data_IF_982599261869
#
_entry.id   IF_982599261869
#
_cell.length_a   1.000
_cell.length_b   1.000
_cell.length_c   1.000
_cell.angle_alpha   90.00
_cell.angle_beta   90.00
_cell.angle_gamma   90.00
#
_symmetry.space_group_name_H-M   'P 1'
#
loop_
_entity.id
_entity.type
_entity.pdbx_description
1 polymer ?
#
# COMPACT_ATOMS: atom_id res chain seq x y z
N UNK A 1 -19.23 -10.57 23.05
CA UNK A 1 -20.42 -10.50 21.78
C UNK A 1 -20.08 -12.40 21.33
N UNK A 2 -20.96 -12.56 21.04
CA UNK A 2 -20.87 -14.24 20.43
C UNK A 2 -20.52 -13.72 18.70
N UNK A 3 -20.94 -12.98 18.58
CA UNK A 3 -20.94 -12.97 16.74
C UNK A 3 -20.71 -11.36 16.59
N UNK A 4 -19.61 -11.36 15.75
CA UNK A 4 -19.09 -9.29 15.34
C UNK A 4 -19.28 -9.44 14.39
N UNK A 5 -19.39 -8.20 13.91
CA UNK A 5 -19.42 -7.74 12.28
C UNK A 5 -18.34 -6.63 12.22
N UNK A 6 -16.93 -7.41 11.69
CA UNK A 6 -15.71 -6.36 11.35
C UNK A 6 -15.94 -5.56 10.01
N UNK A 7 -15.47 -4.68 9.44
CA UNK A 7 -15.21 -4.42 7.99
C UNK A 7 -14.52 -2.58 7.86
N UNK A 8 -14.17 -2.88 6.88
CA UNK A 8 -13.69 -1.17 6.33
C UNK A 8 -13.76 -0.85 5.33
N UNK A 9 -13.57 0.50 4.71
CA UNK A 9 -13.75 1.11 3.69
C UNK A 9 -13.23 2.46 3.54
N UNK A 10 -12.36 2.36 2.02
CA UNK A 10 -11.63 2.79 1.63
C UNK A 10 -11.83 3.69 0.28
N UNK A 11 -11.76 5.08 -0.05
CA UNK A 11 -12.20 5.56 -1.66
C UNK A 11 -10.79 7.04 -1.55
N UNK A 12 -9.57 6.04 -2.17
CA UNK A 12 -8.18 6.87 -2.16
C UNK A 12 -8.94 8.12 -2.84
N UNK A 13 -9.44 7.58 -4.93
CA UNK A 13 -9.50 8.21 -5.81
C UNK A 13 -10.72 9.67 -5.17
N UNK A 14 -11.53 9.56 -4.37
CA UNK A 14 -12.03 10.56 -4.01
C UNK A 14 -11.33 11.36 -2.29
N UNK A 15 -10.20 11.25 -2.01
CA UNK A 15 -9.52 12.00 -1.44
C UNK A 15 -9.35 13.31 -1.84
N UNK A 16 -9.62 14.24 -0.68
CA UNK A 16 -9.60 15.95 -1.26
C UNK A 16 -8.31 16.34 -1.29
N UNK A 17 -7.95 17.08 -1.84
CA UNK A 17 -6.76 18.44 -1.34
C UNK A 17 -7.34 19.56 -0.37
N UNK A 18 -6.86 19.29 0.56
CA UNK A 18 -6.90 20.76 1.76
C UNK A 18 -6.45 21.91 1.69
N UNK A 19 -6.58 22.65 2.11
CA UNK A 19 -5.95 24.25 1.99
C UNK A 19 -6.05 24.95 3.23
N UNK A 20 -5.10 24.37 4.17
CA UNK A 20 -5.36 24.28 5.55
C UNK A 20 -4.79 26.04 5.89
N UNK A 21 -4.74 26.70 5.31
CA UNK A 21 -3.87 28.33 5.25
C UNK A 21 -5.36 28.92 5.26
N UNK A 22 -6.05 28.23 4.17
CA UNK A 22 -7.61 29.02 3.72
C UNK A 22 -8.65 29.60 5.21
N UNK A 23 -8.15 28.68 6.14
CA UNK A 23 -8.95 28.64 7.56
C UNK A 23 -9.00 30.01 8.13
N UNK A 24 -7.49 31.12 7.62
CA UNK A 24 -7.23 31.97 8.63
C UNK A 24 -7.02 33.04 7.52
N UNK A 25 -7.42 33.19 6.19
CA UNK A 25 -7.66 33.40 5.43
C UNK A 25 -6.31 33.92 4.09
N UNK A 26 -5.93 33.11 4.31
CA UNK A 26 -4.12 32.95 3.48
C UNK A 26 -4.04 34.18 3.19
N UNK A 27 -3.29 34.53 3.73
CA UNK A 27 -2.60 35.79 3.66
C UNK A 27 -1.55 36.18 2.54
N UNK A 28 -0.73 37.26 2.72
CA UNK A 28 0.28 37.47 1.75
C UNK A 28 1.07 36.14 1.62
N UNK A 29 1.70 36.10 0.06
CA UNK A 29 2.43 34.85 -0.47
C UNK A 29 1.59 33.53 -0.38
N UNK A 30 2.43 32.82 -1.47
CA UNK A 30 1.75 31.72 -2.12
C UNK A 30 1.18 30.40 -0.79
N UNK A 31 0.85 29.69 -1.34
CA UNK A 31 -0.08 28.72 -0.44
C UNK A 31 -0.07 27.27 -0.81
N UNK A 32 -0.36 26.32 -0.06
CA UNK A 32 0.06 24.93 -0.01
C UNK A 32 -0.85 24.33 -0.80
N UNK A 33 -1.96 23.48 -1.23
CA UNK A 33 -2.73 22.54 -1.91
C UNK A 33 -1.92 21.17 -0.80
N UNK A 34 -2.66 20.81 -0.14
CA UNK A 34 -2.19 19.50 0.62
C UNK A 34 -3.06 17.94 0.50
N UNK A 35 -2.72 17.21 -0.84
CA UNK A 35 -3.11 15.75 -0.70
C UNK A 35 -3.28 14.93 0.41
N UNK A 36 -4.80 15.05 0.86
CA UNK A 36 -5.14 14.36 1.94
C UNK A 36 -5.07 12.66 1.72
N UNK A 37 -4.72 12.25 0.63
CA UNK A 37 -4.72 10.90 0.36
C UNK A 37 -3.01 10.33 0.58
N UNK A 38 -2.16 11.13 0.67
CA UNK A 38 -0.61 11.09 0.60
C UNK A 38 -0.13 11.73 2.61
N UNK A 39 -1.16 12.80 3.00
CA UNK A 39 -0.61 13.47 4.12
C UNK A 39 -1.40 12.24 5.53
N UNK A 40 -2.75 11.73 5.35
CA UNK A 40 -3.48 11.16 5.96
C UNK A 40 -3.04 9.78 5.78
N UNK A 41 -3.18 9.07 4.84
CA UNK A 41 -2.78 7.85 4.47
C UNK A 41 -1.66 6.86 4.27
N UNK A 42 -0.75 8.20 3.87
CA UNK A 42 0.69 7.21 3.13
C UNK A 42 1.79 8.08 3.94
N UNK A 43 1.36 9.33 4.41
CA UNK A 43 2.94 9.29 5.70
C UNK A 43 2.73 9.31 7.13
N UNK A 44 3.93 8.98 6.91
CA UNK A 44 4.75 8.61 8.52
C UNK A 44 4.63 9.66 8.93
N UNK A 45 3.78 10.10 10.30
CA UNK A 45 3.16 11.51 11.07
C UNK A 45 4.85 11.51 12.06
N UNK A 46 5.22 10.75 12.53
CA UNK A 46 6.24 10.31 13.53
C UNK A 46 7.96 11.07 13.08
N UNK A 47 7.91 10.07 11.86
CA UNK A 47 9.07 10.55 11.16
C UNK A 47 9.03 11.57 9.70
N UNK A 48 8.24 11.95 9.72
CA UNK A 48 7.26 12.50 8.88
C UNK A 48 8.48 12.73 7.15
N UNK A 49 8.09 10.94 6.82
CA UNK A 49 8.30 10.54 5.22
C UNK A 49 7.26 9.59 4.79
N UNK A 50 7.31 9.65 3.59
CA UNK A 50 6.18 8.42 2.93
C UNK A 50 6.78 7.22 3.15
N UNK A 51 5.41 6.17 3.41
CA UNK A 51 5.80 4.61 4.08
C UNK A 51 6.48 4.17 2.95
N UNK A 52 6.23 4.65 2.17
CA UNK A 52 7.31 3.94 0.47
C UNK A 52 9.05 4.04 1.50
N UNK A 53 9.59 5.42 1.61
CA UNK A 53 10.32 5.42 2.30
C UNK A 53 10.97 4.99 3.59
N UNK A 54 9.44 4.36 4.62
CA UNK A 54 9.63 3.32 5.91
C UNK A 54 10.28 1.96 4.89
N UNK A 55 9.65 1.56 3.85
CA UNK A 55 10.26 0.17 3.11
C UNK A 55 11.52 0.41 2.84
N UNK A 56 12.48 1.19 2.48
CA UNK A 56 13.53 1.25 1.87
C UNK A 56 14.33 1.53 3.00
N UNK A 57 14.29 1.90 4.11
CA UNK A 57 14.58 1.67 5.34
C UNK A 57 15.00 0.34 6.04
N UNK A 58 13.65 -0.35 5.71
CA UNK A 58 13.48 -2.04 6.21
C UNK A 58 15.01 -2.51 5.33
N UNK A 59 14.47 -2.48 4.01
CA UNK A 59 15.74 -2.93 3.02
C UNK A 59 17.15 -2.33 3.60
N UNK A 60 17.50 -1.89 4.18
CA UNK A 60 19.13 -0.77 4.40
C UNK A 60 19.00 -1.56 5.81
N UNK A 61 17.87 -1.62 6.66
CA UNK A 61 18.25 -2.24 8.15
C UNK A 61 18.52 -3.83 7.79
N UNK A 62 17.66 -4.58 7.34
CA UNK A 62 17.83 -5.55 6.84
C UNK A 62 18.67 -6.72 5.83
N UNK A 63 19.02 -5.43 4.95
CA UNK A 63 20.14 -5.93 3.64
C UNK A 63 19.16 -6.55 2.41
N UNK A 64 17.43 -6.35 2.57
CA UNK A 64 17.27 -6.80 1.62
C UNK A 64 17.48 -6.48 0.10
N UNK A 65 17.73 -7.12 -0.67
CA UNK A 65 18.18 -6.64 -2.08
C UNK A 65 16.87 -6.21 -2.94
N UNK A 66 17.01 -5.31 -4.28
CA UNK A 66 16.34 -5.20 -5.18
C UNK A 66 15.65 -6.72 -5.48
N UNK A 67 16.27 -7.18 -6.23
CA UNK A 67 16.02 -8.83 -6.49
C UNK A 67 14.94 -9.76 -5.91
N UNK A 68 15.46 -9.75 -4.10
CA UNK A 68 14.65 -10.57 -3.27
C UNK A 68 13.24 -9.48 -3.18
N UNK A 69 12.95 -8.40 -3.16
CA UNK A 69 11.63 -7.44 -3.31
C UNK A 69 10.75 -8.12 -4.80
N UNK A 70 11.50 -8.06 -6.14
CA UNK A 70 10.91 -8.68 -7.07
C UNK A 70 10.67 -9.69 -7.34
N UNK A 71 11.47 -10.46 -6.59
CA UNK A 71 10.57 -12.02 -6.50
C UNK A 71 9.47 -12.49 -5.93
N UNK A 72 9.54 -11.93 -4.61
CA UNK A 72 8.67 -11.64 -3.65
C UNK A 72 6.96 -11.06 -4.20
N UNK A 73 7.23 -9.83 -4.94
CA UNK A 73 6.52 -9.44 -5.93
C UNK A 73 5.76 -10.00 -6.95
N UNK A 74 6.77 -10.51 -7.72
CA UNK A 74 6.12 -11.83 -8.70
C UNK A 74 5.09 -12.92 -8.12
N UNK A 75 6.26 -13.22 -6.92
CA UNK A 75 5.07 -14.60 -6.42
C UNK A 75 4.43 -14.39 -5.66
N UNK A 76 3.71 -13.32 -5.26
CA UNK A 76 2.75 -12.57 -4.85
C UNK A 76 1.20 -12.57 -5.95
N UNK A 77 2.05 -11.79 -7.08
CA UNK A 77 1.32 -11.74 -7.83
C UNK A 77 0.45 -13.28 -8.85
N UNK A 78 1.90 -14.11 -8.69
CA UNK A 78 1.31 -15.08 -9.38
C UNK A 78 0.14 -16.16 -8.74
N UNK A 79 0.48 -16.12 -7.23
CA UNK A 79 -0.49 -16.50 -6.31
C UNK A 79 -1.73 -16.39 -6.55
N UNK A 80 -1.90 -14.78 -6.89
CA UNK A 80 -3.52 -14.22 -7.01
C UNK A 80 -3.77 -14.67 -8.57
N UNK A 81 -2.65 -14.31 -9.21
CA UNK A 81 -3.72 -14.92 -10.60
C UNK A 81 -4.09 -16.54 -10.40
N UNK A 82 -3.73 -17.54 -9.69
CA UNK A 82 -3.33 -18.84 -9.56
C UNK A 82 -5.16 -19.21 -8.99
N UNK A 83 -5.33 -18.27 -7.90
CA UNK A 83 -6.05 -17.99 -7.00
C UNK A 83 -7.42 -17.57 -7.84
N UNK A 84 -7.11 -16.38 -8.58
CA UNK A 84 -8.84 -16.09 -9.68
C UNK A 84 -8.76 -16.96 -10.60
N UNK A 85 -8.05 -17.47 -11.09
CA UNK A 85 -7.92 -18.75 -12.10
C UNK A 85 -8.84 -19.93 -11.68
N UNK A 86 -8.51 -20.12 -10.27
CA UNK A 86 -9.31 -21.33 -9.55
C UNK A 86 -10.77 -20.86 -8.57
N UNK A 87 -10.93 -19.88 -9.37
CA UNK A 87 -12.12 -18.95 -8.37
C UNK A 87 -12.22 -18.84 -6.90
N UNK A 88 -11.08 -19.12 -6.48
CA UNK A 88 -10.80 -18.98 -5.08
C UNK A 88 -11.74 -17.41 -4.14
N UNK A 89 -12.07 -16.44 -4.81
CA UNK A 89 -12.52 -15.61 -4.53
C UNK A 89 -14.05 -15.20 -4.81
N UNK A 90 -14.46 -16.55 -5.31
CA UNK A 90 -15.73 -16.19 -6.15
C UNK A 90 -17.00 -15.94 -5.06
N UNK A 91 -16.75 -16.92 -4.07
CA UNK A 91 -17.74 -16.27 -2.83
C UNK A 91 -17.72 -15.32 -1.62
N UNK A 92 -16.54 -14.48 -2.16
CA UNK A 92 -16.10 -13.76 -1.16
C UNK A 92 -16.61 -12.00 -1.94
N UNK A 93 -16.27 -12.21 -3.22
CA UNK A 93 -16.46 -10.53 -4.05
C UNK A 93 -18.16 -10.42 -4.26
N UNK A 94 -18.12 -9.33 -3.57
CA UNK A 94 -19.82 -8.45 -4.06
C UNK A 94 -19.78 -7.77 -5.08
N UNK A 95 -20.43 -8.01 -5.95
CA UNK A 95 -20.88 -7.27 -7.40
C UNK A 95 -21.49 -6.13 -7.08
N UNK A 96 -20.82 -5.22 -7.33
CA UNK A 96 -21.47 -3.51 -7.28
C UNK A 96 -21.62 -3.89 -8.66
N UNK A 97 -22.92 -2.79 -9.15
CA UNK A 97 -23.48 -2.32 -10.40
C UNK A 97 -23.14 -0.87 -10.84
N UNK A 98 -22.36 -0.65 -11.21
CA UNK A 98 -21.58 0.95 -11.67
C UNK A 98 -22.42 1.10 -12.96
N UNK A 99 -23.00 2.77 -12.94
CA UNK A 99 -23.28 2.90 -14.00
C UNK A 99 -22.25 3.51 -15.46
N UNK A 100 -22.58 3.06 -16.61
CA UNK A 100 -21.48 3.21 -17.42
C UNK A 100 -22.05 3.56 -18.57
N UNK A 101 -22.27 5.14 -18.73
CA UNK A 101 -23.40 6.19 -19.95
C UNK A 101 -25.11 5.73 -19.01
N UNK A 102 -25.38 4.60 -19.71
CA UNK A 102 -27.01 4.81 -19.40
C UNK A 102 -27.08 3.53 -19.17
N UNK A 103 -26.40 2.47 -19.27
CA UNK A 103 -26.49 1.24 -18.87
C UNK A 103 -25.86 1.36 -17.38
N UNK A 104 -26.45 -0.13 -16.21
CA UNK A 104 -25.79 -0.24 -15.42
C UNK A 104 -25.13 -1.71 -15.80
N UNK A 105 -23.91 -2.19 -15.51
CA UNK A 105 -23.01 -2.85 -15.36
C UNK A 105 -22.54 -3.86 -14.23
N UNK A 106 -22.77 -4.27 -13.78
CA UNK A 106 -21.88 -5.59 -12.86
C UNK A 106 -20.82 -5.69 -12.87
N UNK A 107 -19.80 -4.61 -11.86
CA UNK A 107 -18.78 -4.86 -11.63
C UNK A 107 -18.18 -5.86 -10.35
N UNK A 108 -17.40 -6.72 -10.47
CA UNK A 108 -17.19 -7.87 -9.79
C UNK A 108 -15.56 -8.56 -9.78
N UNK A 109 -14.48 -8.27 -11.01
CA UNK A 109 -13.49 -8.34 -11.40
C UNK A 109 -12.42 -7.10 -10.47
N UNK A 110 -11.65 -7.59 -9.62
CA UNK A 110 -10.76 -6.77 -9.26
C UNK A 110 -9.65 -6.54 -10.24
N UNK A 111 -9.60 -5.71 -10.70
CA UNK A 111 -8.89 -5.25 -11.44
C UNK A 111 -6.91 -4.74 -11.29
N UNK A 112 -6.96 -4.84 -9.66
CA UNK A 112 -5.37 -4.48 -9.67
C UNK A 112 -4.14 -5.19 -9.98
N UNK A 113 -4.36 -7.09 -9.67
CA UNK A 113 -3.74 -8.29 -9.70
C UNK A 113 -3.45 -7.80 -11.14
N UNK A 114 -1.74 -8.19 -11.32
CA UNK A 114 -1.31 -7.80 -13.04
C UNK A 114 -0.53 -9.56 -13.13
N UNK A 115 -1.68 -9.98 -14.23
CA UNK A 115 -1.73 -11.48 -14.69
C UNK A 115 -0.23 -11.33 -15.59
N UNK A 116 0.63 -12.57 -15.56
CA UNK A 116 1.91 -12.55 -16.03
C UNK A 116 3.05 -11.93 -15.61
N UNK A 117 2.74 -11.56 -14.18
CA UNK A 117 3.94 -10.74 -13.20
C UNK A 117 5.17 -11.66 -13.98
N UNK A 118 6.40 -11.18 -14.08
CA UNK A 118 7.97 -11.83 -14.18
C UNK A 118 9.15 -11.10 -13.75
N UNK A 119 9.91 -11.32 -13.74
CA UNK A 119 11.29 -11.07 -13.24
C UNK A 119 11.77 -10.19 -13.87
N UNK A 120 11.79 -10.37 -15.56
CA UNK A 120 12.00 -9.50 -16.29
C UNK A 120 11.19 -7.98 -16.30
N UNK A 121 10.13 -8.08 -16.15
CA UNK A 121 9.12 -6.84 -15.90
C UNK A 121 9.33 -5.81 -14.62
N UNK A 122 9.57 -6.89 -13.52
CA UNK A 122 9.96 -6.01 -12.40
C UNK A 122 11.28 -5.18 -12.50
N UNK A 123 12.13 -5.87 -12.95
CA UNK A 123 13.30 -5.74 -13.17
C UNK A 123 13.41 -3.76 -14.30
N UNK A 124 12.83 -3.87 -14.96
CA UNK A 124 12.50 -2.90 -15.95
C UNK A 124 11.74 -1.68 -15.05
N UNK A 125 11.46 -1.56 -13.78
CA UNK A 125 10.97 -0.60 -12.76
C UNK A 125 11.72 0.03 -11.99
N UNK A 126 11.61 1.22 -11.80
CA UNK A 126 12.78 2.39 -11.53
C UNK A 126 12.01 2.60 -9.55
N UNK A 127 12.87 2.38 -8.92
CA UNK A 127 12.70 2.86 -7.49
C UNK A 127 11.84 4.21 -7.47
N UNK A 128 10.81 3.99 -6.30
CA UNK A 128 10.06 5.36 -6.71
C UNK A 128 9.89 5.87 -5.49
N UNK A 129 11.05 5.74 -4.54
CA UNK A 129 10.71 6.64 -3.29
C UNK A 129 11.98 6.57 -2.69
N UNK A 130 12.19 8.30 -2.30
CA UNK A 130 12.96 9.31 -2.09
C UNK A 130 14.07 8.50 -0.89
N UNK A 131 15.52 8.04 -0.97
CA UNK A 131 16.55 7.69 -0.13
C UNK A 131 17.08 8.56 0.23
N UNK A 132 18.17 8.57 1.61
CA UNK A 132 18.90 9.28 1.83
C UNK A 132 18.58 10.08 2.52
N UNK A 133 19.97 11.10 3.03
CA UNK A 133 19.68 12.79 4.07
C UNK A 133 18.59 13.40 3.75
N UNK A 134 17.98 13.95 2.42
CA UNK A 134 16.61 14.69 1.84
C UNK A 134 15.19 13.54 2.23
N UNK A 135 15.34 12.36 2.74
CA UNK A 135 14.15 11.39 3.09
C UNK A 135 14.20 11.12 4.29
N UNK A 136 15.54 10.46 4.67
CA UNK A 136 15.25 10.08 5.85
C UNK A 136 16.44 10.62 7.29
N UNK A 137 16.17 11.22 8.24
CA UNK A 137 16.21 11.17 9.08
C UNK A 137 16.58 9.81 9.80
N UNK A 138 17.57 9.21 10.39
CA UNK A 138 17.94 8.07 10.57
C UNK A 138 17.25 7.47 11.89
N UNK A 139 15.89 7.10 11.74
CA UNK A 139 15.05 7.33 13.08
C UNK A 139 14.43 5.94 12.90
N UNK A 140 14.58 4.63 12.20
CA UNK A 140 14.16 3.56 12.23
C UNK A 140 15.52 2.49 12.87
N UNK A 141 16.81 3.11 12.48
CA UNK A 141 17.89 2.74 13.20
C UNK A 141 17.90 2.84 14.71
N UNK A 142 17.60 4.09 15.13
CA UNK A 142 17.06 4.13 16.45
C UNK A 142 15.86 3.32 16.98
N UNK A 143 14.91 3.23 16.52
CA UNK A 143 14.06 2.94 17.17
C UNK A 143 13.52 1.27 16.94
N UNK A 144 14.00 0.74 16.00
CA UNK A 144 14.46 -0.65 15.92
C UNK A 144 15.72 -1.30 15.52
N UNK A 145 16.07 -2.04 17.23
CA UNK A 145 17.31 -2.52 17.08
C UNK A 145 17.19 -4.05 16.53
N UNK A 146 17.58 -4.45 15.02
CA UNK A 146 17.73 -5.68 14.55
C UNK A 146 18.82 -6.04 15.25
N UNK A 147 18.76 -7.33 15.93
CA UNK A 147 19.61 -8.66 16.44
C UNK A 147 20.99 -8.60 15.36
N UNK A 148 20.94 -8.24 14.32
CA UNK A 148 22.04 -8.50 13.15
C UNK A 148 21.68 -7.29 12.12
N UNK A 149 22.60 -6.68 11.98
CA UNK A 149 22.34 -5.54 11.05
C UNK A 149 23.69 -5.92 10.05
N UNK A 150 23.18 -6.10 8.95
CA UNK A 150 24.24 -6.51 7.71
C UNK A 150 25.50 -5.06 7.50
N UNK A 151 25.87 -4.56 8.42
CA UNK A 151 27.25 -3.50 8.29
C UNK A 151 27.46 -2.87 7.44
N UNK A 152 27.45 -3.97 6.39
CA UNK A 152 28.06 -3.61 5.01
C UNK A 152 27.49 -2.78 3.59
N UNK A 153 26.11 -2.93 4.11
CA UNK A 153 25.40 -2.39 3.06
C UNK A 153 24.22 -0.78 3.61
N UNK A 154 24.66 -1.13 4.69
CA UNK A 154 23.91 0.07 5.92
C UNK A 154 23.49 1.52 5.06
N UNK A 155 24.63 1.86 3.90
CA UNK A 155 25.10 3.02 4.16
C UNK A 155 25.11 3.47 2.61
N UNK A 156 24.52 2.20 1.51
CA UNK A 156 23.94 2.50 0.25
C UNK A 156 22.78 2.77 -0.21
N UNK A 157 22.04 4.12 0.38
CA UNK A 157 21.04 4.71 -0.38
C UNK A 157 20.57 4.50 -1.80
N UNK A 158 20.33 3.00 -2.01
CA UNK A 158 20.31 2.80 -2.90
C UNK A 158 18.14 2.34 -3.17
N UNK A 159 17.67 2.82 -4.28
CA UNK A 159 16.43 3.09 -4.16
C UNK A 159 15.95 1.27 -4.66
N UNK A 160 15.19 0.90 -3.86
CA UNK A 160 14.42 -0.45 -4.33
C UNK A 160 13.34 -0.59 -4.68
N UNK A 161 12.77 -0.10 -3.51
CA UNK A 161 11.15 -0.35 -3.35
C UNK A 161 10.39 0.59 -4.88
N UNK A 162 9.47 -0.38 -5.57
CA UNK A 162 9.16 0.26 -7.35
C UNK A 162 7.88 0.13 -6.90
N UNK A 163 7.01 0.74 -7.96
CA UNK A 163 5.54 0.47 -8.08
C UNK A 163 5.07 -1.05 -8.04
N UNK A 164 6.07 -2.07 -8.53
CA UNK A 164 6.01 -3.53 -8.27
C UNK A 164 5.79 -3.86 -7.88
N UNK A 165 6.61 -4.03 -6.42
CA UNK A 165 6.30 -4.41 -4.91
C UNK A 165 5.29 -3.35 -3.95
N UNK A 166 4.99 -2.26 -4.07
CA UNK A 166 4.27 -1.07 -2.90
C UNK A 166 2.82 -1.41 -3.69
N UNK A 167 1.80 -1.49 -2.53
CA UNK A 167 0.33 -1.39 -3.12
C UNK A 167 0.28 -0.52 -3.74
N UNK A 168 -1.46 -0.46 -4.03
CA UNK A 168 -1.49 0.07 -5.11
C UNK A 168 -2.56 1.05 -4.33
N UNK A 169 -2.85 1.94 -5.15
CA UNK A 169 -4.24 3.06 -4.98
C UNK A 169 -5.03 2.35 -5.21
N UNK A 170 -6.17 2.02 -4.18
CA UNK A 170 -7.34 1.44 -4.28
C UNK A 170 -8.79 2.07 -3.80
N UNK A 171 -9.93 1.58 -4.40
CA UNK A 171 -11.15 2.25 -4.02
C UNK A 171 -11.21 0.39 -3.38
N UNK A 172 -11.95 0.60 -1.87
CA UNK A 172 -12.48 -1.08 -1.92
C UNK A 172 -13.06 -0.85 -0.42
N UNK A 173 -13.94 -1.71 -0.38
CA UNK A 173 -14.60 -2.24 0.97
C UNK A 173 -14.89 -3.74 1.85
N UNK A 174 -14.98 -4.12 3.04
CA UNK A 174 -14.74 -5.25 3.49
C UNK A 174 -15.01 -5.32 4.15
N UNK A 175 -16.02 -6.78 4.63
CA UNK A 175 -16.49 -6.88 5.56
C UNK A 175 -16.12 -8.58 6.25
N UNK A 176 -16.15 -8.99 7.73
CA UNK A 176 -16.02 -10.21 7.75
C UNK A 176 -16.57 -10.48 9.18
N UNK A 177 -17.19 -11.80 9.49
CA UNK A 177 -18.29 -11.79 10.65
C UNK A 177 -17.22 -13.09 11.58
N UNK A 178 -16.85 -12.57 12.70
CA UNK A 178 -16.34 -13.36 13.65
C UNK A 178 -17.48 -13.38 14.40
N UNK A 179 -17.17 -15.23 14.87
CA UNK A 179 -18.24 -15.70 15.85
C UNK A 179 -17.37 -17.09 16.81
N UNK A 180 -17.83 -16.64 18.20
CA UNK A 180 -17.49 -17.74 18.93
C UNK A 180 -17.60 -19.37 18.79
N UNK A 181 -16.81 -20.00 18.90
CA UNK A 181 -17.09 -21.46 18.95
C UNK A 181 -18.72 -22.32 19.18
N UNK A 182 -19.08 -21.48 20.85
CA UNK A 182 -20.73 -21.99 20.62
C UNK A 182 -21.37 -21.40 19.57
N UNK A 183 -21.31 -19.66 19.11
CA UNK A 183 -22.10 -19.49 18.23
C UNK A 183 -21.96 -20.29 17.19
N UNK A 184 -21.01 -20.61 16.88
CA UNK A 184 -20.77 -21.57 15.11
C UNK A 184 -21.27 -23.37 15.25
N UNK A 185 -21.62 -23.60 16.09
CA UNK A 185 -21.98 -24.70 17.14
C UNK A 185 -23.80 -24.96 16.71
N UNK A 186 -24.27 -24.01 17.29
CA UNK A 186 -25.76 -23.55 17.10
C UNK A 186 -26.40 -23.54 15.53
#
# INVERSE_FOLDING_TARGET
ADIVVCGGTENMSAAPYALPDERWGARMGDKKAVDTMIKDGLWDAFNNYHMGTTAENICDVWGITREELDAFGVASQQKTEAAQKAGKFEDEIVPVMIKKKKELVEFKVDEFPRAGASMEGMAKLKGAFPVGPEGVEDTIVHTFQPTEVHEADAHKHVQRVTAGQASGINDGAAAIVLASGEAVAK
#
